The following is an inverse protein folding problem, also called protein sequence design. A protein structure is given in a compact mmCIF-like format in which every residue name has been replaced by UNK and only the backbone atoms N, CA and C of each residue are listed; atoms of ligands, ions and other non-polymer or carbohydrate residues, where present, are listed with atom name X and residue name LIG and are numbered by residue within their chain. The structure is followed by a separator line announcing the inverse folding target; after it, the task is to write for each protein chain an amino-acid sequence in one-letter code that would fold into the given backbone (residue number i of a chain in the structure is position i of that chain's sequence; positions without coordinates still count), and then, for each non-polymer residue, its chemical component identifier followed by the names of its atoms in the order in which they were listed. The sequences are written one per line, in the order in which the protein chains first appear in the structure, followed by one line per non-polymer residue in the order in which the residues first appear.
data_IF_943847164787
#
_entry.id   IF_943847164787
#
_cell.length_a   1.000
_cell.length_b   1.000
_cell.length_c   1.000
_cell.angle_alpha   90.00
_cell.angle_beta   90.00
_cell.angle_gamma   90.00
#
_symmetry.space_group_name_H-M   'P 1'
#
loop_
_entity.id
_entity.type
_entity.pdbx_description
1 polymer ?
#
# COMPACT_ATOMS: atom_id res chain seq x y z
N UNK A 1 10.02 33.41 32.68
CA UNK A 1 10.26 32.61 33.90
C UNK A 1 9.59 32.28 35.42
N UNK A 2 8.48 32.83 35.30
CA UNK A 2 7.66 32.90 36.59
C UNK A 2 6.25 31.91 36.65
N UNK A 3 6.23 30.63 35.62
CA UNK A 3 5.77 29.14 35.88
C UNK A 3 5.47 28.17 36.52
N UNK A 4 6.79 28.25 37.14
CA UNK A 4 7.35 27.45 37.99
C UNK A 4 7.33 27.59 39.37
N UNK A 5 7.03 28.39 39.96
CA UNK A 5 7.04 28.67 41.23
C UNK A 5 5.67 27.96 42.17
N UNK A 6 4.96 28.04 41.44
CA UNK A 6 3.85 27.37 41.86
C UNK A 6 4.27 26.21 42.26
N UNK A 7 5.09 25.34 42.41
CA UNK A 7 5.64 23.73 42.93
C UNK A 7 5.95 23.57 44.04
N UNK A 8 6.11 24.88 44.94
CA UNK A 8 6.75 24.98 46.01
C UNK A 8 5.72 24.68 47.03
N UNK A 9 5.60 23.55 47.62
CA UNK A 9 5.40 23.15 48.97
C UNK A 9 3.60 22.75 49.49
N UNK A 10 3.20 22.17 48.39
CA UNK A 10 1.65 20.92 49.09
C UNK A 10 1.95 19.84 47.78
N UNK A 11 1.56 18.51 48.24
CA UNK A 11 1.62 17.20 47.40
C UNK A 11 0.43 17.60 46.44
N UNK A 12 -0.40 18.63 46.57
CA UNK A 12 -1.59 19.05 45.78
C UNK A 12 -1.01 19.53 44.49
N UNK A 13 0.01 20.94 44.75
CA UNK A 13 0.38 21.72 43.80
C UNK A 13 1.06 20.83 42.70
N UNK A 14 1.75 19.70 43.48
CA UNK A 14 2.66 18.74 42.41
C UNK A 14 1.42 18.06 41.48
N UNK A 15 0.39 17.62 42.25
CA UNK A 15 -0.57 16.88 41.12
C UNK A 15 -1.13 17.56 40.24
N UNK A 16 -1.66 18.60 40.61
CA UNK A 16 -1.89 19.68 39.68
C UNK A 16 -0.94 20.21 38.90
N UNK A 17 0.41 20.42 39.26
CA UNK A 17 0.91 20.62 37.63
C UNK A 17 1.32 19.53 36.50
N UNK A 18 1.28 18.56 37.36
CA UNK A 18 1.23 17.08 36.52
C UNK A 18 -0.35 16.87 35.82
N UNK A 19 -1.27 17.18 36.70
CA UNK A 19 -2.05 17.31 35.83
C UNK A 19 -2.31 17.96 34.54
N UNK A 20 -1.90 19.35 34.93
CA UNK A 20 -1.70 20.14 34.08
C UNK A 20 -1.01 20.14 32.51
N UNK A 21 0.15 19.18 32.56
CA UNK A 21 1.09 18.87 31.83
C UNK A 21 0.55 17.66 31.43
N UNK A 22 -0.39 16.73 31.79
CA UNK A 22 -1.01 15.66 31.00
C UNK A 22 -2.00 16.54 30.06
N UNK A 23 -3.08 17.28 31.00
CA UNK A 23 -4.25 17.82 30.05
C UNK A 23 -3.64 18.49 28.55
N UNK A 24 -2.27 19.42 28.62
CA UNK A 24 -1.27 20.01 27.91
C UNK A 24 -1.25 19.08 26.40
N UNK A 25 -0.71 18.00 26.92
CA UNK A 25 -0.35 16.87 25.81
C UNK A 25 -1.45 15.92 25.31
N UNK A 26 -2.59 16.04 26.12
CA UNK A 26 -3.75 15.46 25.57
C UNK A 26 -4.30 16.00 24.27
N UNK A 27 -4.07 17.63 24.49
CA UNK A 27 -4.93 18.43 24.07
C UNK A 27 -3.91 18.65 23.19
N UNK A 28 -2.93 18.16 22.53
CA UNK A 28 -1.68 18.48 21.89
C UNK A 28 -1.83 16.92 20.86
N UNK A 29 -2.05 16.10 21.21
CA UNK A 29 -2.57 14.88 20.57
C UNK A 29 -4.25 15.09 19.69
N UNK A 30 -5.07 15.59 20.50
CA UNK A 30 -5.99 16.13 19.62
C UNK A 30 -5.63 16.69 18.60
N UNK A 31 -5.37 18.19 19.16
CA UNK A 31 -5.03 19.29 17.92
C UNK A 31 -3.94 18.30 16.92
N UNK A 32 -3.20 17.47 16.93
CA UNK A 32 -1.77 16.84 15.99
C UNK A 32 -2.95 15.59 15.07
N UNK A 33 -4.05 15.47 15.75
CA UNK A 33 -4.86 13.93 15.14
C UNK A 33 -5.90 14.37 14.63
N UNK A 34 -6.56 15.41 14.64
CA UNK A 34 -7.76 16.06 15.18
C UNK A 34 -8.46 15.62 13.45
N UNK A 35 -7.75 15.71 12.28
CA UNK A 35 -8.25 15.33 10.95
C UNK A 35 -7.89 13.95 10.96
N UNK A 36 -7.62 12.96 12.11
CA UNK A 36 -7.75 10.98 11.88
C UNK A 36 -8.66 10.76 12.83
N UNK A 37 -9.84 11.68 13.66
CA UNK A 37 -10.17 11.38 14.82
C UNK A 37 -11.39 10.62 14.62
N UNK A 38 -11.75 10.42 13.22
CA UNK A 38 -12.72 9.19 12.75
C UNK A 38 -12.08 8.18 13.15
N UNK A 39 -11.25 7.66 13.09
CA UNK A 39 -9.95 6.21 13.10
C UNK A 39 -10.06 5.93 14.45
N UNK A 40 -9.91 7.07 15.34
CA UNK A 40 -9.59 5.82 17.08
C UNK A 40 -10.94 5.36 17.79
N UNK A 41 -11.92 4.59 17.09
CA UNK A 41 -12.77 4.08 17.87
C UNK A 41 -12.62 2.76 16.79
N UNK A 42 -12.22 3.00 15.68
CA UNK A 42 -11.14 1.73 14.76
C UNK A 42 -9.87 1.11 15.22
N UNK A 43 -9.44 2.22 15.63
CA UNK A 43 -7.80 2.00 16.37
C UNK A 43 -7.83 1.00 17.59
N UNK A 44 -8.92 1.85 18.49
CA UNK A 44 -9.32 1.50 19.66
C UNK A 44 -9.48 -0.34 19.62
N UNK A 45 -10.96 -0.92 18.56
CA UNK A 45 -11.44 -1.62 18.49
C UNK A 45 -10.12 -3.18 17.58
N UNK A 46 -9.38 -2.32 16.91
CA UNK A 46 -8.22 -3.55 16.07
C UNK A 46 -6.91 -3.84 17.25
N UNK A 47 -6.87 -2.71 17.84
CA UNK A 47 -6.14 -3.12 19.05
C UNK A 47 -6.73 -3.52 20.09
N UNK A 48 -7.49 -3.64 20.30
CA UNK A 48 -8.12 -4.82 21.67
C UNK A 48 -8.72 -6.00 21.01
N UNK A 49 -8.79 -6.12 19.73
CA UNK A 49 -9.08 -7.41 19.28
C UNK A 49 -7.55 -8.13 19.21
N UNK A 50 -6.63 -7.69 18.87
CA UNK A 50 -5.29 -8.37 18.63
C UNK A 50 -4.83 -9.18 19.96
N UNK A 51 -4.37 -10.47 19.19
CA UNK A 51 -3.96 -11.32 19.92
C UNK A 51 -3.31 -12.45 19.43
N UNK A 52 -2.57 -13.48 19.80
CA UNK A 52 -1.82 -14.23 19.37
C UNK A 52 -2.18 -14.74 17.65
N UNK A 53 -3.45 -14.92 17.64
CA UNK A 53 -4.50 -15.63 16.80
C UNK A 53 -4.94 -14.54 15.92
N UNK A 54 -5.17 -13.56 16.52
CA UNK A 54 -5.83 -11.94 15.59
C UNK A 54 -4.91 -10.98 15.40
N UNK A 55 -4.74 -11.03 14.16
CA UNK A 55 -3.59 -9.61 13.20
C UNK A 55 -4.01 -8.83 12.58
N UNK A 56 -3.63 -8.01 12.45
CA UNK A 56 -4.11 -6.85 11.32
C UNK A 56 -3.18 -7.10 10.36
N UNK A 57 -3.14 -7.20 8.83
CA UNK A 57 -2.39 -7.57 7.61
C UNK A 57 -1.82 -6.36 7.10
N UNK A 58 -1.04 -5.75 7.63
CA UNK A 58 -0.31 -4.84 6.60
C UNK A 58 0.19 -4.77 5.06
N UNK A 59 0.01 -4.75 4.05
CA UNK A 59 0.70 -5.43 3.39
C UNK A 59 1.48 -3.82 2.31
N UNK A 60 2.48 -4.07 1.80
CA UNK A 60 3.44 -3.38 1.47
C UNK A 60 3.73 -3.16 -0.51
N UNK A 61 3.30 -2.42 -1.18
CA UNK A 61 3.45 -2.50 -2.39
C UNK A 61 4.39 -1.78 -3.12
N UNK A 62 4.67 -2.16 -3.94
CA UNK A 62 5.74 -1.38 -4.97
C UNK A 62 4.98 -0.93 -6.81
N UNK A 63 4.21 0.30 -6.18
CA UNK A 63 3.89 1.17 -7.58
C UNK A 63 4.88 1.10 -8.78
N UNK A 64 5.92 0.94 -8.38
CA UNK A 64 7.40 1.29 -10.03
C UNK A 64 7.37 -0.37 -10.54
N UNK A 65 6.67 -1.65 -10.12
CA UNK A 65 5.99 -2.48 -10.94
C UNK A 65 4.73 -2.72 -10.59
N UNK A 66 3.47 -2.02 -11.88
CA UNK A 66 2.59 -1.72 -11.54
C UNK A 66 1.41 -2.80 -11.39
N UNK A 67 0.69 -3.39 -10.62
CA UNK A 67 -0.16 -3.83 -10.39
C UNK A 67 -1.73 -2.90 -10.07
N UNK A 68 -2.79 -3.89 -10.76
CA UNK A 68 -4.11 -3.21 -10.06
C UNK A 68 -3.84 -2.41 -8.47
N UNK A 69 -4.73 -1.23 -8.43
CA UNK A 69 -4.33 -0.73 -7.14
C UNK A 69 -3.31 0.23 -6.69
N UNK A 70 -2.17 -1.06 -5.99
CA UNK A 70 -0.96 -0.21 -5.55
C UNK A 70 0.25 -0.52 -5.64
N UNK A 71 0.11 -1.20 -7.10
CA UNK A 71 1.81 -1.95 -7.45
C UNK A 71 1.46 -3.46 -6.71
N UNK A 72 3.01 -3.92 -7.66
CA UNK A 72 3.14 -5.14 -6.73
C UNK A 72 3.43 -5.55 -5.62
N UNK A 73 2.69 -6.69 -4.97
CA UNK A 73 2.98 -6.77 -3.20
C UNK A 73 4.31 -7.46 -3.01
N UNK A 74 5.13 -6.16 -2.50
CA UNK A 74 6.73 -7.22 -2.24
C UNK A 74 6.68 -7.80 -1.09
N UNK A 75 5.80 -7.53 0.07
CA UNK A 75 6.31 -8.04 1.57
C UNK A 75 4.70 -7.52 2.25
N UNK A 76 4.54 -8.32 3.96
CA UNK A 76 3.83 -7.55 4.48
C UNK A 76 4.54 -8.19 6.03
N UNK A 77 3.42 -6.82 7.03
CA UNK A 77 3.56 -6.89 8.55
C UNK A 77 2.62 -7.40 8.72
N UNK A 78 2.42 -8.54 9.79
CA UNK A 78 1.89 -9.36 10.99
C UNK A 78 1.79 -8.23 12.26
N UNK A 79 0.80 -7.46 12.53
CA UNK A 79 0.85 -7.14 14.00
C UNK A 79 -0.33 -7.50 14.60
N UNK A 80 0.32 -8.24 15.50
CA UNK A 80 -0.64 -8.71 16.48
C UNK A 80 0.55 -8.51 18.27
N UNK A 81 -0.54 -9.68 19.00
CA UNK A 81 0.30 -9.89 20.28
C UNK A 81 1.49 -11.32 20.65
N UNK A 82 2.25 -10.77 21.24
CA UNK A 82 2.71 -12.52 21.79
C UNK A 82 2.13 -12.90 22.69
N UNK A 83 2.68 -14.21 23.72
CA UNK A 83 2.01 -14.59 24.78
C UNK A 83 1.86 -13.90 26.02
N UNK A 84 2.88 -12.96 26.08
CA UNK A 84 3.54 -11.93 27.05
C UNK A 84 2.29 -10.56 26.59
N UNK A 85 1.66 -10.92 26.28
CA UNK A 85 0.74 -9.57 25.44
C UNK A 85 1.46 -8.45 24.57
N UNK A 86 2.05 -8.48 24.67
CA UNK A 86 3.15 -6.74 24.46
C UNK A 86 2.55 -7.52 22.42
N UNK A 87 2.81 -6.17 22.13
CA UNK A 87 2.93 -5.65 20.45
C UNK A 87 3.85 -6.39 19.69
N UNK A 88 3.92 -7.37 18.71
CA UNK A 88 4.68 -7.23 17.83
C UNK A 88 4.56 -7.12 16.22
N UNK A 89 5.38 -6.88 15.45
CA UNK A 89 5.49 -6.83 14.31
C UNK A 89 6.31 -8.05 13.39
N UNK A 90 5.86 -8.80 12.62
CA UNK A 90 6.51 -10.03 11.64
C UNK A 90 6.45 -9.48 10.60
N UNK A 91 7.57 -9.17 10.07
CA UNK A 91 8.21 -8.64 8.72
C UNK A 91 8.24 -9.95 8.11
N UNK A 92 7.96 -10.13 6.69
CA UNK A 92 7.57 -10.98 5.58
C UNK A 92 8.04 -10.89 4.29
N UNK A 93 8.75 -11.47 3.59
CA UNK A 93 9.21 -11.49 2.03
C UNK A 93 7.50 -11.99 1.54
N UNK A 94 7.02 -11.26 0.79
CA UNK A 94 5.73 -11.61 -0.20
C UNK A 94 5.97 -13.35 -1.12
N UNK A 95 7.53 -13.34 -1.32
CA UNK A 95 7.68 -14.67 -1.74
C UNK A 95 7.32 -15.85 -0.77
N UNK A 96 7.45 -15.52 0.85
CA UNK A 96 8.10 -16.56 1.88
C UNK A 96 6.52 -17.46 2.01
N UNK A 97 5.55 -16.71 1.20
CA UNK A 97 3.88 -17.71 1.93
C UNK A 97 3.94 -19.05 0.98
N UNK A 98 4.10 -20.30 1.38
CA UNK A 98 4.03 -20.97 0.65
C UNK A 98 2.52 -21.10 -0.19
N UNK A 99 3.16 -21.00 -1.99
CA UNK A 99 1.70 -21.89 -2.72
C UNK A 99 1.00 -22.46 -2.24
N UNK A 100 -0.44 -22.82 -2.62
CA UNK A 100 -1.44 -23.70 -2.32
C UNK A 100 -1.14 -25.09 -2.80
N UNK A 101 -1.31 -26.15 -1.92
CA UNK A 101 -1.19 -27.24 -2.29
C UNK A 101 -1.76 -28.03 -3.72
N UNK A 102 -3.32 -27.53 -3.44
CA UNK A 102 -4.23 -27.24 -4.91
C UNK A 102 -3.75 -26.38 -5.50
N UNK A 103 -3.09 -25.92 -6.76
CA UNK A 103 -3.15 -24.69 -7.52
C UNK A 103 -4.42 -24.33 -7.70
N UNK A 104 -4.91 -23.04 -7.58
CA UNK A 104 -5.96 -22.13 -7.84
C UNK A 104 -5.67 -21.05 -8.69
N UNK A 105 -6.99 -21.41 -9.84
CA UNK A 105 -6.76 -20.88 -10.79
C UNK A 105 -6.35 -19.13 -10.97
N UNK A 106 -5.54 -18.66 -11.66
CA UNK A 106 -5.32 -17.26 -11.45
C UNK A 106 -6.54 -16.92 -12.20
N UNK A 107 -6.49 -15.20 -12.26
CA UNK A 107 -7.28 -14.39 -13.26
C UNK A 107 -6.29 -14.57 -14.26
N UNK A 108 -7.69 -14.76 -15.21
CA UNK A 108 -6.83 -15.05 -16.40
C UNK A 108 -5.86 -14.41 -17.57
N UNK A 109 -5.97 -13.12 -17.01
CA UNK A 109 -4.70 -12.37 -17.48
C UNK A 109 -3.45 -12.88 -17.18
N UNK A 110 -2.78 -13.75 -16.24
CA UNK A 110 -2.09 -13.81 -15.06
C UNK A 110 -1.64 -14.67 -15.89
N UNK A 111 -2.79 -16.41 -16.26
CA UNK A 111 -2.76 -17.58 -16.60
C UNK A 111 -2.31 -17.50 -18.29
N UNK A 112 -3.13 -16.17 -19.13
CA UNK A 112 -2.39 -16.17 -20.47
C UNK A 112 -0.84 -16.25 -20.95
N UNK A 113 -0.73 -15.16 -20.20
CA UNK A 113 0.56 -14.40 -20.22
C UNK A 113 2.03 -15.15 -19.46
N UNK A 114 1.55 -16.07 -18.91
CA UNK A 114 2.42 -16.65 -17.86
C UNK A 114 2.25 -18.52 -17.76
N UNK A 115 1.33 -18.86 -18.41
CA UNK A 115 1.18 -20.55 -18.05
C UNK A 115 2.68 -20.97 -19.27
N UNK A 116 3.41 -20.68 -20.14
CA UNK A 116 3.98 -20.90 -20.84
C UNK A 116 5.51 -20.60 -19.92
N UNK A 117 5.75 -20.07 -18.69
CA UNK A 117 7.01 -19.64 -18.24
C UNK A 117 7.64 -21.01 -17.19
N UNK A 118 8.42 -21.34 -17.47
CA UNK A 118 8.71 -22.50 -16.72
C UNK A 118 8.89 -22.41 -15.33
N UNK A 119 9.00 -20.72 -15.30
CA UNK A 119 9.14 -20.43 -13.49
C UNK A 119 8.08 -19.81 -13.11
N UNK A 120 6.78 -20.30 -13.66
CA UNK A 120 5.13 -20.10 -13.16
C UNK A 120 5.05 -21.01 -12.19
N UNK A 121 4.37 -20.42 -10.83
CA UNK A 121 3.84 -22.00 -10.02
C UNK A 121 2.19 -21.77 -9.76
N UNK A 122 1.55 -21.18 -10.84
CA UNK A 122 0.25 -20.72 -10.98
C UNK A 122 -0.21 -19.27 -9.95
N UNK A 123 -1.47 -19.12 -9.77
CA UNK A 123 -1.60 -18.04 -8.50
C UNK A 123 -1.04 -18.24 -7.32
N UNK A 124 -0.27 -17.18 -7.01
CA UNK A 124 0.47 -17.24 -5.30
C UNK A 124 0.54 -15.79 -4.94
N UNK A 125 0.68 -15.47 -3.44
CA UNK A 125 0.14 -14.76 -2.55
C UNK A 125 0.23 -13.36 -3.01
N UNK A 126 1.75 -13.15 -3.41
CA UNK A 126 2.25 -11.71 -4.23
C UNK A 126 1.40 -11.23 -5.47
N UNK A 127 0.63 -12.26 -6.10
CA UNK A 127 0.07 -12.17 -7.23
C UNK A 127 -1.76 -11.63 -6.92
N UNK A 128 -1.61 -11.91 -5.99
CA UNK A 128 -3.56 -12.20 -5.12
C UNK A 128 -4.05 -10.70 -5.58
N UNK A 129 -3.15 -9.39 -6.50
CA UNK A 129 -3.66 -8.43 -5.63
C UNK A 129 -3.65 -7.65 -7.73
N UNK A 130 -4.25 -8.94 -8.42
CA UNK A 130 -4.66 -8.54 -9.79
C UNK A 130 -5.87 -7.71 -9.84
N UNK A 131 -6.95 -7.43 -9.10
CA UNK A 131 -7.89 -7.41 -9.29
C UNK A 131 -8.59 -5.73 -9.21
N UNK A 132 -9.20 -5.25 -10.00
CA UNK A 132 -9.21 -3.39 -10.01
C UNK A 132 -10.00 -3.12 -8.99
N UNK A 133 -10.92 -4.29 -7.68
CA UNK A 133 -11.57 -3.63 -6.74
C UNK A 133 -10.75 -4.29 -5.24
N UNK A 134 -10.10 -3.27 -4.95
CA UNK A 134 -8.89 -3.49 -3.79
C UNK A 134 -9.34 -4.46 -2.74
N UNK A 135 -11.10 -4.32 -2.33
CA UNK A 135 -11.55 -5.48 -1.64
C UNK A 135 -10.95 -6.98 -1.68
N UNK A 136 -11.29 -7.40 -3.06
CA UNK A 136 -11.02 -8.42 -3.65
C UNK A 136 -9.66 -8.99 -3.30
N UNK A 137 -9.05 -8.00 -3.68
CA UNK A 137 -7.54 -8.15 -3.52
C UNK A 137 -6.84 -8.88 -2.29
N UNK A 138 -7.67 -7.83 -1.09
CA UNK A 138 -7.43 -7.95 0.55
C UNK A 138 -7.82 -9.25 0.72
N UNK A 139 -9.06 -9.59 0.30
CA UNK A 139 -9.79 -11.04 0.87
C UNK A 139 -9.04 -12.08 0.23
N UNK A 140 -8.11 -12.23 -1.23
CA UNK A 140 -7.23 -13.14 -2.15
C UNK A 140 -5.71 -13.15 -0.71
N UNK A 141 -5.54 -12.16 -0.35
CA UNK A 141 -4.34 -11.74 0.19
C UNK A 141 -4.76 -12.63 1.76
N UNK A 142 -5.30 -12.39 2.33
CA UNK A 142 -6.06 -13.12 3.58
C UNK A 142 -6.33 -14.47 3.37
N UNK A 143 -6.93 -14.88 2.08
CA UNK A 143 -6.99 -16.47 1.73
C UNK A 143 -5.18 -17.12 1.50
N UNK A 144 -4.62 -16.52 0.71
CA UNK A 144 -3.50 -17.13 0.73
C UNK A 144 -2.25 -17.25 1.68
N UNK A 145 -2.79 -16.05 2.51
CA UNK A 145 -2.35 -16.23 4.29
C UNK A 145 -2.63 -17.40 4.75
N UNK A 146 -4.23 -17.98 4.40
CA UNK A 146 -4.76 -18.96 5.11
C UNK A 146 -4.49 -20.12 4.68
N UNK A 147 -3.67 -20.72 3.30
CA UNK A 147 -3.13 -21.72 2.89
C UNK A 147 -1.89 -22.17 3.78
N UNK A 148 -1.49 -21.35 4.06
CA UNK A 148 -0.08 -21.29 4.62
C UNK A 148 -0.34 -22.10 6.21
N UNK A 149 0.43 -23.26 6.57
CA UNK A 149 0.25 -24.02 7.69
C UNK A 149 0.78 -23.19 9.17
N UNK A 150 1.94 -22.30 8.32
CA UNK A 150 2.02 -21.54 9.62
C UNK A 150 1.16 -19.87 10.01
N UNK A 151 0.56 -19.38 9.09
CA UNK A 151 -0.67 -18.99 9.37
C UNK A 151 -2.41 -19.38 9.78
N UNK A 152 -2.72 -20.49 9.17
CA UNK A 152 -3.60 -20.86 8.95
C UNK A 152 -4.70 -20.52 10.11
N UNK A 153 -4.11 -20.49 11.66
CA UNK A 153 -4.73 -20.36 12.50
C UNK A 153 -5.18 -18.75 13.06
N UNK A 154 -4.30 -17.97 12.34
CA UNK A 154 -4.74 -16.41 12.14
C UNK A 154 -5.41 -16.06 12.12
N UNK A 155 -6.71 -15.63 12.56
CA UNK A 155 -7.61 -14.76 12.08
C UNK A 155 -7.36 -12.86 11.68
N UNK A 156 -7.25 -12.47 10.83
CA UNK A 156 -7.00 -11.37 9.70
C UNK A 156 -8.22 -10.00 10.20
N UNK A 157 -8.13 -9.18 11.72
CA UNK A 157 -9.01 -8.11 11.96
C UNK A 157 -9.07 -7.46 10.71
N UNK A 158 -8.04 -7.06 10.19
CA UNK A 158 -8.11 -5.70 8.91
C UNK A 158 -7.15 -6.20 8.15
N UNK A 159 -6.98 -5.27 6.79
CA UNK A 159 -5.74 -5.15 6.21
C UNK A 159 -5.72 -3.75 5.36
N UNK A 160 -4.24 -3.39 6.19
CA UNK A 160 -3.84 -1.89 5.46
C UNK A 160 -2.81 -2.14 4.25
N UNK A 161 -3.35 -1.82 3.55
CA UNK A 161 -2.17 -1.51 1.97
C UNK A 161 -1.71 0.02 2.06
N UNK A 162 -0.41 0.03 1.72
CA UNK A 162 0.33 0.82 1.13
C UNK A 162 1.22 0.53 0.24
N UNK A 163 2.02 1.74 -0.38
CA UNK A 163 2.88 1.98 -1.32
C UNK A 163 3.68 2.53 -1.38
N UNK A 164 4.43 2.30 -2.08
CA UNK A 164 6.52 3.44 -1.72
C UNK A 164 5.81 4.80 -1.26
N UNK A 165 5.07 5.01 -2.44
CA UNK A 165 4.99 6.91 -2.70
C UNK A 165 4.23 7.26 -0.29
N UNK A 166 3.63 6.48 -0.45
CA UNK A 166 3.29 6.87 1.16
C UNK A 166 4.05 6.51 2.09
N UNK A 167 4.94 5.81 2.11
CA UNK A 167 6.11 5.64 2.66
C UNK A 167 7.13 6.95 2.45
N UNK A 168 7.76 7.16 1.02
CA UNK A 168 8.47 8.48 1.04
C UNK A 168 7.88 9.10 1.68
N UNK A 169 6.70 9.78 1.60
CA UNK A 169 5.82 11.28 1.95
C UNK A 169 5.97 11.18 3.59
N UNK A 170 5.82 9.82 4.36
CA UNK A 170 5.73 9.75 5.64
C UNK A 170 7.56 10.18 6.07
N UNK A 171 8.34 9.47 5.23
CA UNK A 171 10.00 9.70 5.83
C UNK A 171 9.90 11.26 5.84
N UNK A 172 9.61 12.14 4.26
CA UNK A 172 9.51 13.55 4.67
C UNK A 172 9.06 14.11 5.54
N UNK A 173 7.54 14.08 5.86
CA UNK A 173 6.82 14.05 6.62
C UNK A 173 7.71 14.14 8.27
N UNK A 174 8.61 13.87 8.53
CA UNK A 174 9.46 13.51 10.04
C UNK A 174 10.89 13.91 9.29
N UNK A 175 11.52 14.54 8.38
CA UNK A 175 12.20 15.51 8.12
C UNK A 175 13.36 14.72 7.81
N UNK A 176 13.16 13.74 7.46
CA UNK A 176 14.21 12.51 7.07
C UNK A 176 14.43 11.28 8.26
N UNK A 177 14.98 10.15 7.81
CA UNK A 177 15.54 8.81 8.54
C UNK A 177 16.36 8.63 8.76
N UNK A 178 17.40 8.41 10.11
CA UNK A 178 18.82 7.49 9.83
C UNK A 178 18.64 6.28 9.67
N UNK A 179 19.47 5.57 8.63
CA UNK A 179 19.56 4.36 8.52
C UNK A 179 21.38 4.19 7.62
N UNK A 180 22.18 3.37 8.93
CA UNK A 180 22.91 2.92 7.89
C UNK A 180 23.73 4.08 8.06
N UNK A 181 23.89 5.80 9.12
CA UNK A 181 25.19 6.32 8.96
C UNK A 181 24.37 7.60 7.84
N UNK A 182 23.33 7.41 7.43
CA UNK A 182 22.95 8.16 6.07
C UNK A 182 21.58 8.60 6.39
N UNK A 183 21.17 10.22 6.45
CA UNK A 183 19.77 10.28 6.39
C UNK A 183 19.08 10.12 4.96
N UNK A 184 18.13 9.42 5.13
CA UNK A 184 16.97 8.86 4.31
C UNK A 184 15.85 10.01 3.87
N UNK A 185 15.82 10.08 2.61
CA UNK A 185 14.29 11.36 2.48
C UNK A 185 13.40 10.46 1.27
N UNK A 186 12.31 10.90 1.17
CA UNK A 186 11.49 10.13 0.04
C UNK A 186 12.40 9.65 -1.12
N UNK A 187 12.62 10.95 -1.80
CA UNK A 187 13.34 10.90 -3.01
C UNK A 187 14.51 9.84 -2.71
N UNK A 188 15.36 9.36 -2.44
CA UNK A 188 16.25 8.44 -1.99
C UNK A 188 15.74 7.10 -1.78
N UNK A 189 14.53 7.06 -0.91
CA UNK A 189 13.92 5.65 -0.46
C UNK A 189 14.08 4.73 -1.42
N UNK A 190 13.40 4.59 -2.58
CA UNK A 190 13.19 3.79 -3.50
C UNK A 190 14.91 3.31 -4.04
N UNK A 191 16.10 3.94 -4.17
CA UNK A 191 17.02 3.66 -4.46
C UNK A 191 17.63 2.95 -3.29
N UNK A 192 17.34 3.49 -1.90
CA UNK A 192 18.24 2.62 -0.61
C UNK A 192 17.32 1.07 -0.31
N UNK A 193 16.38 1.19 -0.78
CA UNK A 193 14.96 -0.27 -0.73
C UNK A 193 16.04 -0.92 -1.89
N UNK A 194 16.18 -0.64 -3.18
CA UNK A 194 16.57 -1.59 -4.37
C UNK A 194 18.19 -1.69 -3.93
N UNK A 195 18.93 -1.07 -3.02
CA UNK A 195 20.38 -1.49 -3.10
C UNK A 195 20.37 -2.46 -1.78
N UNK A 196 19.27 -2.41 -1.08
CA UNK A 196 19.74 -3.22 -0.23
C UNK A 196 19.40 -4.73 -0.06
N UNK A 197 17.85 -4.44 -0.95
CA UNK A 197 17.46 -5.95 -1.94
C UNK A 197 18.78 -6.73 -2.52
N UNK A 198 19.47 -6.06 -3.22
CA UNK A 198 20.80 -6.42 -4.19
C UNK A 198 22.04 -7.10 -3.34
N UNK A 199 22.49 -6.63 -1.64
CA UNK A 199 23.47 -6.71 -1.11
C UNK A 199 23.50 -8.51 -0.94
N UNK A 200 23.04 -9.17 -1.83
CA UNK A 200 23.28 -10.68 -1.45
C UNK A 200 24.14 -11.25 -2.57
N UNK A 201 24.66 -12.19 -2.11
CA UNK A 201 25.23 -13.28 -3.06
C UNK A 201 24.62 -13.92 -3.89
N UNK A 202 23.99 -13.47 -5.55
CA UNK A 202 23.11 -14.36 -6.31
C UNK A 202 23.06 -16.50 -6.33
N UNK A 203 24.11 -16.18 -6.26
CA UNK A 203 24.83 -17.79 -6.37
C UNK A 203 24.63 -18.39 -4.86
N UNK A 204 24.27 -17.55 -4.02
CA UNK A 204 23.80 -18.43 -2.34
C UNK A 204 22.49 -18.03 -1.93
N UNK A 205 21.77 -19.62 -2.31
CA UNK A 205 20.64 -19.69 -2.19
C UNK A 205 19.71 -19.24 -0.57
N UNK A 206 20.78 -19.47 0.10
CA UNK A 206 20.16 -18.33 2.01
C UNK A 206 20.43 -17.16 1.83
N UNK A 207 21.54 -16.90 0.99
CA UNK A 207 21.41 -15.12 0.85
C UNK A 207 20.56 -14.95 0.10
N UNK A 208 19.82 -15.81 -0.91
CA UNK A 208 18.85 -15.09 -2.20
C UNK A 208 17.07 -15.22 -0.88
N UNK A 209 17.13 -16.05 -0.57
CA UNK A 209 15.92 -16.18 0.58
C UNK A 209 16.07 -14.97 1.65
N UNK A 210 17.33 -14.84 2.64
CA UNK A 210 17.52 -13.45 3.18
C UNK A 210 17.50 -12.40 2.85
N UNK A 211 17.61 -11.82 1.33
CA UNK A 211 17.71 -10.69 0.42
C UNK A 211 16.85 -9.58 0.98
N UNK A 212 15.97 -9.26 1.96
CA UNK A 212 15.50 -8.56 2.55
C UNK A 212 15.48 -8.14 4.19
N UNK A 213 16.19 -8.86 4.70
CA UNK A 213 16.81 -8.89 6.24
C UNK A 213 16.93 -7.49 6.62
N UNK A 214 17.81 -6.43 5.49
CA UNK A 214 17.54 -4.74 5.77
C UNK A 214 16.58 -4.83 5.90
N UNK A 215 15.30 -4.92 5.17
CA UNK A 215 13.97 -4.03 5.31
C UNK A 215 13.35 -3.93 6.65
N UNK A 216 13.41 -5.10 7.45
CA UNK A 216 12.85 -5.01 8.97
C UNK A 216 13.29 -4.08 9.80
N UNK A 217 15.07 -3.79 9.55
CA UNK A 217 15.76 -2.39 10.38
C UNK A 217 15.09 -1.25 9.62
N UNK A 218 14.89 -1.51 8.73
CA UNK A 218 14.38 0.14 7.49
C UNK A 218 13.17 0.86 8.15
N UNK A 219 12.32 -0.25 8.38
CA UNK A 219 10.92 -0.03 8.33
C UNK A 219 11.07 -0.17 10.20
N UNK A 220 11.82 -0.13 11.43
CA UNK A 220 11.74 -0.10 12.75
C UNK A 220 12.09 1.07 12.31
N UNK A 221 13.16 1.69 11.93
CA UNK A 221 13.65 3.45 12.04
C UNK A 221 12.86 4.13 11.42
N UNK A 222 12.05 3.65 10.73
CA UNK A 222 11.05 4.65 10.13
C UNK A 222 9.84 4.83 10.70
N UNK A 223 9.01 3.97 11.95
CA UNK A 223 8.71 3.93 12.93
C UNK A 223 8.99 4.46 13.97
N UNK A 224 10.26 4.62 14.42
CA UNK A 224 10.90 5.14 15.64
C UNK A 224 10.85 6.36 15.71
N UNK A 225 11.37 6.52 14.29
CA UNK A 225 11.27 8.16 13.78
C UNK A 225 10.16 8.89 13.95
N UNK A 226 8.87 8.41 13.30
CA UNK A 226 7.64 8.46 13.46
C UNK A 226 7.05 8.89 14.95
N UNK A 227 7.29 8.29 15.47
CA UNK A 227 7.05 7.98 17.07
C UNK A 227 7.71 9.08 17.84
N UNK A 228 9.14 9.45 17.64
CA UNK A 228 9.73 9.99 18.24
C UNK A 228 9.39 11.69 17.94
N UNK A 229 8.74 12.23 16.79
CA UNK A 229 8.86 12.87 16.46
C UNK A 229 8.12 13.61 16.38
N UNK A 230 7.52 13.96 17.99
CA UNK A 230 6.23 14.92 18.07
C UNK A 230 5.86 15.99 17.63
N UNK A 231 6.84 17.06 17.68
CA UNK A 231 6.74 17.90 16.63
C UNK A 231 6.17 17.79 15.31
N UNK A 232 6.23 17.30 14.74
CA UNK A 232 5.89 16.49 13.16
C UNK A 232 4.63 15.69 13.20
N UNK A 233 4.02 15.38 14.54
CA UNK A 233 3.05 14.72 14.66
C UNK A 233 1.61 15.31 14.12
N UNK A 234 1.45 16.93 13.78
CA UNK A 234 0.45 16.86 12.88
C UNK A 234 0.72 17.04 11.68
N UNK A 235 2.23 17.11 11.05
CA UNK A 235 2.54 17.02 9.81
C UNK A 235 2.38 15.92 9.31
N UNK A 236 2.32 14.59 10.15
CA UNK A 236 2.32 13.46 9.61
C UNK A 236 0.86 13.15 9.56
N UNK A 237 0.13 13.50 10.31
CA UNK A 237 -1.37 13.53 10.06
C UNK A 237 -1.87 14.12 8.74
N UNK A 238 -1.69 15.35 8.98
CA UNK A 238 -1.86 15.73 7.48
C UNK A 238 -1.55 15.23 5.97
N UNK A 239 -0.12 14.10 6.56
CA UNK A 239 0.42 13.52 4.99
C UNK A 239 -0.50 12.15 4.86
N UNK A 240 -0.59 12.04 5.88
CA UNK A 240 -1.39 10.78 5.68
C UNK A 240 -2.88 11.02 5.21
N UNK A 241 -3.65 12.06 5.76
CA UNK A 241 -4.95 12.31 5.00
C UNK A 241 -4.97 12.61 3.54
N UNK A 242 -3.74 13.58 3.05
CA UNK A 242 -3.91 13.55 1.25
C UNK A 242 -3.44 12.22 0.94
N UNK A 243 -2.33 11.55 1.54
CA UNK A 243 -2.18 9.88 1.72
C UNK A 243 -3.47 9.02 1.03
N UNK A 244 -4.63 9.60 2.16
CA UNK A 244 -5.73 8.62 1.94
C UNK A 244 -6.52 9.14 0.59
N UNK A 245 -6.68 10.54 0.65
CA UNK A 245 -7.32 11.11 -0.58
C UNK A 245 -6.94 10.58 -1.52
N UNK A 246 -5.16 10.71 -1.75
CA UNK A 246 -5.02 10.16 -3.35
C UNK A 246 -4.93 8.27 -3.86
N UNK A 247 -5.69 7.77 -2.53
CA UNK A 247 -5.50 6.27 -2.63
C UNK A 247 -3.89 5.13 -2.21
N UNK A 248 -3.23 6.13 -1.84
CA UNK A 248 -1.74 5.54 -1.81
C UNK A 248 -1.97 4.63 -0.72
N UNK A 249 -2.95 4.56 0.91
CA UNK A 249 -3.38 3.73 1.73
C UNK A 249 -4.36 3.04 1.56
N UNK A 250 -4.98 1.93 1.41
CA UNK A 250 -6.66 1.49 1.48
C UNK A 250 -6.48 0.30 2.78
N UNK A 251 -7.49 0.20 2.74
CA UNK A 251 -8.44 -0.57 4.08
C UNK A 251 -9.17 -1.74 3.62
N UNK A 252 -9.38 -2.09 4.48
CA UNK A 252 -10.11 -3.96 4.33
C UNK A 252 -10.29 -4.14 5.41
N UNK A 253 -11.74 -4.51 5.99
CA UNK A 253 -12.23 -5.36 7.03
C UNK A 253 -13.16 -6.47 6.93
N UNK A 254 -12.66 -7.55 7.66
CA UNK A 254 -13.70 -8.89 7.44
C UNK A 254 -15.13 -8.56 8.49
N UNK A 255 -14.20 -7.53 9.14
CA UNK A 255 -15.72 -7.16 10.35
C UNK A 255 -16.79 -6.02 9.78
N UNK A 256 -17.93 -6.63 10.01
CA UNK A 256 -18.86 -5.20 8.95
C UNK A 256 -18.87 -4.12 9.14
N UNK A 257 -18.61 -3.65 10.99
CA UNK A 257 -18.62 -2.81 11.19
C UNK A 257 -17.53 -1.78 11.23
N UNK A 258 -16.41 -1.99 10.49
CA UNK A 258 -14.68 -1.95 11.35
C UNK A 258 -15.20 -1.36 8.85
N UNK A 259 -15.42 -2.16 8.46
CA UNK A 259 -15.73 -1.94 7.08
C UNK A 259 -16.46 -0.74 6.56
N UNK A 260 -17.59 -0.72 7.21
CA UNK A 260 -18.65 0.21 7.43
C UNK A 260 -17.52 1.53 7.49
N UNK A 261 -16.89 2.09 8.32
CA UNK A 261 -16.16 3.01 8.71
C UNK A 261 -15.44 3.39 7.44
N UNK A 262 -14.43 2.17 7.39
CA UNK A 262 -13.95 2.43 6.33
C UNK A 262 -14.45 3.27 5.11
N UNK A 263 -15.61 2.86 4.40
CA UNK A 263 -16.20 2.83 3.23
C UNK A 263 -17.13 4.13 3.44
N UNK A 264 -17.35 4.73 4.82
CA UNK A 264 -18.09 6.26 5.14
C UNK A 264 -17.17 7.49 4.62
N UNK A 265 -15.54 7.07 4.67
CA UNK A 265 -14.63 8.15 4.48
C UNK A 265 -13.68 7.49 3.64
N UNK A 266 -14.43 6.78 2.44
CA UNK A 266 -13.52 6.48 1.26
C UNK A 266 -12.18 5.37 1.46
N UNK A 267 -11.66 4.95 2.11
CA UNK A 267 -10.83 4.37 2.45
C UNK A 267 -10.51 3.20 2.00
N UNK A 268 -11.61 2.45 1.25
CA UNK A 268 -11.97 0.80 0.70
C UNK A 268 -11.34 1.04 -0.48
N UNK A 269 -11.00 1.95 -1.57
CA UNK A 269 -10.35 2.12 -3.07
C UNK A 269 -11.38 1.58 -3.72
N UNK A 270 -13.07 1.77 -3.20
CA UNK A 270 -14.02 0.95 -4.02
C UNK A 270 -14.36 2.23 -4.96
N UNK A 271 -14.66 1.32 -6.44
CA UNK A 271 -14.96 1.93 -7.98
C UNK A 271 -16.69 2.35 -7.37
N UNK A 272 -16.75 3.75 -7.67
CA UNK A 272 -17.94 3.93 -7.64
C UNK A 272 -18.55 4.30 -9.23
N UNK A 273 -19.33 3.29 -9.50
CA UNK A 273 -19.67 3.77 -11.06
C UNK A 273 -20.79 4.55 -11.00
N UNK A 274 -20.24 5.77 -11.84
CA UNK A 274 -21.62 6.95 -11.82
C UNK A 274 -22.35 6.17 -13.58
N UNK A 275 -23.63 6.00 -13.50
CA UNK A 275 -24.22 5.94 -14.24
C UNK A 275 -23.95 7.07 -15.30
N UNK A 276 -24.12 8.48 -14.93
CA UNK A 276 -24.03 9.45 -15.75
C UNK A 276 -22.72 9.97 -16.44
N UNK A 277 -20.94 9.16 -15.82
CA UNK A 277 -20.35 9.45 -16.86
C UNK A 277 -19.94 8.05 -17.59
N UNK A 278 -19.44 8.43 -18.70
CA UNK A 278 -19.35 7.61 -20.15
C UNK A 278 -17.79 6.77 -19.68
N UNK A 279 -16.97 7.29 -19.08
CA UNK A 279 -15.68 6.53 -18.34
C UNK A 279 -15.91 6.64 -16.96
N UNK A 280 -15.93 4.61 -16.52
CA UNK A 280 -15.46 5.30 -15.14
C UNK A 280 -14.33 4.66 -14.75
N UNK A 281 -13.24 4.63 -15.76
CA UNK A 281 -11.76 4.39 -15.44
C UNK A 281 -10.94 4.08 -16.10
N UNK A 282 -9.28 4.24 -16.04
CA UNK A 282 -8.72 3.15 -16.83
C UNK A 282 -7.76 2.59 -15.83
N UNK A 283 -7.19 1.18 -15.65
CA UNK A 283 -6.87 0.61 -15.16
C UNK A 283 -5.06 -0.13 -15.59
N UNK A 284 -4.31 -0.09 -15.09
CA UNK A 284 -2.96 -0.42 -16.05
C UNK A 284 -2.48 -1.66 -14.71
N UNK A 285 -2.13 -2.29 -15.82
CA UNK A 285 -1.04 -3.38 -15.04
C UNK A 285 0.49 -3.59 -15.75
N UNK A 286 1.76 -3.79 -15.14
CA UNK A 286 2.82 -4.18 -15.74
C UNK A 286 3.09 -5.79 -15.71
N UNK A 287 3.20 -6.53 -16.61
CA UNK A 287 3.06 -7.74 -16.36
C UNK A 287 5.00 -8.02 -17.29
N UNK A 288 5.15 -7.08 -17.09
CA UNK A 288 7.30 -7.37 -17.87
C UNK A 288 7.63 -7.89 -16.65
N UNK A 289 6.89 -7.70 -15.36
CA UNK A 289 7.93 -8.07 -14.17
C UNK A 289 9.20 -7.38 -13.92
N UNK A 290 9.12 -6.01 -14.58
CA UNK A 290 10.41 -4.70 -14.14
C UNK A 290 9.85 -3.70 -13.07
N UNK A 291 10.68 -3.06 -12.59
CA UNK A 291 9.93 -2.00 -11.80
C UNK A 291 9.84 -0.38 -13.20
N UNK A 292 9.59 -0.72 -14.31
CA UNK A 292 9.74 0.37 -14.91
C UNK A 292 8.42 1.37 -14.95
N UNK A 293 7.79 1.05 -14.59
CA UNK A 293 6.35 2.02 -14.32
C UNK A 293 6.63 3.71 -13.22
N UNK A 294 7.91 3.49 -13.00
CA UNK A 294 8.71 4.76 -12.56
C UNK A 294 9.09 5.64 -13.44
N UNK A 295 9.47 4.88 -14.71
CA UNK A 295 9.71 5.67 -15.53
C UNK A 295 9.23 6.24 -17.09
N UNK A 296 7.41 5.66 -16.77
CA UNK A 296 6.28 5.66 -17.89
C UNK A 296 5.49 6.96 -17.11
N UNK A 297 5.59 7.81 -17.92
CA UNK A 297 4.58 8.60 -17.83
C UNK A 297 3.00 8.09 -19.15
N UNK A 298 1.84 8.03 -18.30
CA UNK A 298 0.35 7.74 -18.97
C UNK A 298 0.16 9.28 -19.23
N UNK A 299 -0.45 9.47 -20.44
CA UNK A 299 -1.17 10.51 -20.66
C UNK A 299 -2.25 9.87 -21.88
N UNK A 300 -4.28 10.27 -21.08
CA UNK A 300 -4.71 10.07 -22.23
C UNK A 300 -5.76 11.29 -22.60
N UNK A 301 -6.26 10.84 -23.93
CA UNK A 301 -6.92 12.22 -24.66
C UNK A 301 -8.31 11.44 -25.04
N UNK A 302 -9.19 11.84 -24.80
CA UNK A 302 -10.70 11.23 -25.27
C UNK A 302 -11.29 12.52 -26.38
N UNK A 303 -11.69 12.03 -27.61
CA UNK A 303 -12.01 13.29 -28.63
C UNK A 303 -13.72 12.40 -28.87
N UNK A 304 -14.87 13.71 -28.74
CA UNK A 304 -15.90 12.59 -28.79
C UNK A 304 -16.52 13.67 -30.13
N UNK A 305 -17.52 12.94 -31.22
CA UNK A 305 -17.76 12.97 -32.03
C UNK A 305 -19.41 12.85 -31.96
N UNK A 306 -20.15 13.46 -32.77
CA UNK A 306 -21.63 13.05 -32.85
C UNK A 306 -22.00 13.05 -33.80
N UNK A 307 -22.58 12.21 -34.70
CA UNK A 307 -23.34 11.92 -36.32
C UNK A 307 -24.86 12.11 -35.90
N UNK A 308 -25.41 12.70 -37.14
CA UNK A 308 -26.34 12.50 -37.56
C UNK A 308 -28.11 12.89 -36.63
N UNK A 309 -27.60 11.10 -36.59
CA UNK A 309 -28.75 10.33 -35.68
C UNK A 309 -28.68 10.01 -34.10
N UNK A 310 -27.37 11.41 -33.80
CA UNK A 310 -27.50 11.46 -32.62
C UNK A 310 -26.29 10.15 -31.43
N UNK A 311 -25.92 9.46 -32.52
CA UNK A 311 -24.71 8.57 -31.99
C UNK A 311 -23.44 9.04 -31.60
N UNK A 312 -23.34 9.07 -30.18
CA UNK A 312 -21.92 9.64 -29.71
C UNK A 312 -20.51 8.36 -30.11
N UNK A 313 -19.42 9.16 -30.58
CA UNK A 313 -18.17 8.02 -30.85
C UNK A 313 -16.86 8.63 -30.04
N UNK A 314 -16.44 8.44 -29.44
CA UNK A 314 -15.36 8.20 -28.96
C UNK A 314 -13.80 8.02 -29.41
N UNK A 315 -12.83 8.74 -29.75
CA UNK A 315 -12.02 8.17 -29.93
C UNK A 315 -10.94 8.30 -28.88
N UNK A 316 -10.95 7.30 -27.86
CA UNK A 316 -9.88 7.67 -26.70
C UNK A 316 -8.66 7.05 -27.26
N UNK A 317 -7.54 8.02 -27.21
CA UNK A 317 -5.89 7.50 -27.32
C UNK A 317 -5.36 7.36 -25.99
N UNK A 318 -4.72 6.20 -25.72
CA UNK A 318 -3.69 6.47 -24.45
C UNK A 318 -2.10 6.37 -24.45
N UNK A 319 -1.45 7.32 -24.45
CA UNK A 319 0.41 7.45 -24.75
C UNK A 319 0.73 7.05 -23.47
N UNK A 320 1.74 6.48 -23.67
CA UNK A 320 3.26 6.27 -22.55
C UNK A 320 3.97 6.57 -23.34
N UNK A 321 4.67 7.54 -22.40
CA UNK A 321 6.11 8.03 -22.55
C UNK A 321 7.69 7.61 -21.44
N UNK A 322 8.04 6.91 -22.49
CA UNK A 322 9.25 6.08 -21.01
C UNK A 322 10.56 7.07 -21.06
N UNK A 323 10.46 7.45 -20.41
CA UNK A 323 11.70 8.34 -20.21
C UNK A 323 13.15 7.89 -19.53
N UNK A 324 12.65 6.56 -19.14
CA UNK A 324 13.93 5.99 -18.32
C UNK A 324 15.26 5.19 -19.25
N UNK A 325 16.35 5.20 -19.54
CA UNK A 325 16.95 4.24 -20.48
C UNK A 325 16.74 2.47 -19.72
N UNK A 326 17.38 2.02 -20.86
CA UNK A 326 17.03 0.00 -20.55
C UNK A 326 18.10 -0.01 -19.21
N UNK A 327 17.53 -0.69 -18.53
CA UNK A 327 18.67 -1.00 -17.38
C UNK A 327 17.78 -1.86 -16.44
N UNK A 328 17.96 -2.55 -15.32
CA UNK A 328 18.04 -3.69 -14.80
C UNK A 328 16.36 -3.80 -14.26
N UNK A 329 16.12 -2.12 -14.20
CA UNK A 329 14.84 -1.99 -13.78
C UNK A 329 13.77 -1.48 -14.86
N UNK A 330 14.17 -1.09 -16.20
CA UNK A 330 13.78 -0.62 -17.04
C UNK A 330 13.70 -1.21 -18.19
N UNK A 331 12.94 -1.82 -19.10
CA UNK A 331 12.97 -2.04 -20.43
C UNK A 331 12.03 -2.29 -20.93
N UNK A 332 11.14 -2.89 -22.19
CA UNK A 332 10.28 -3.28 -22.81
C UNK A 332 9.58 -3.27 -21.95
N UNK A 333 8.53 -2.42 -22.22
CA UNK A 333 6.82 -2.35 -20.95
C UNK A 333 6.55 -3.32 -21.73
N UNK A 334 5.26 -4.58 -20.90
CA UNK A 334 4.65 -5.28 -20.97
C UNK A 334 3.38 -4.64 -20.07
N UNK A 335 2.15 -4.17 -21.14
CA UNK A 335 1.43 -3.84 -20.28
C UNK A 335 -0.07 -4.35 -20.44
N UNK A 336 -0.99 -4.97 -19.28
CA UNK A 336 -2.34 -4.91 -19.35
C UNK A 336 -2.83 -4.27 -18.97
N UNK A 337 -4.14 -3.23 -20.14
CA UNK A 337 -4.57 -1.91 -19.99
C UNK A 337 -6.49 -2.64 -19.72
N UNK A 338 -7.18 -2.21 -18.48
CA UNK A 338 -8.45 -2.60 -19.12
C UNK A 338 -8.92 -1.02 -19.01
N UNK A 339 -9.77 -0.57 -20.01
CA UNK A 339 -10.68 0.40 -19.93
C UNK A 339 -12.33 0.32 -19.64
N UNK A 340 -12.33 1.00 -18.64
CA UNK A 340 -13.98 0.34 -17.78
C UNK A 340 -14.74 1.89 -18.25
N UNK A 341 -15.92 1.19 -18.91
CA UNK A 341 -16.47 2.26 -19.98
C UNK A 341 -18.08 1.56 -19.26
N UNK A 342 -19.43 2.80 -19.41
CA UNK A 342 -20.97 2.08 -19.14
C UNK A 342 -21.16 0.98 -20.30
N UNK A 343 -22.21 0.16 -19.90
CA UNK A 343 -22.38 -0.85 -20.16
C UNK A 343 -23.03 -0.80 -21.36
N UNK A 344 -23.62 0.35 -21.96
CA UNK A 344 -24.28 0.91 -23.11
C UNK A 344 -23.15 1.38 -24.46
N UNK A 345 -21.59 1.38 -24.09
CA UNK A 345 -20.53 1.32 -24.80
C UNK A 345 -20.13 0.08 -25.30
N UNK A 346 -20.01 0.26 -27.36
CA UNK A 346 -19.29 -0.92 -27.74
C UNK A 346 -18.53 0.00 -28.12
N UNK A 347 -17.12 -1.11 -28.20
CA UNK A 347 -15.85 -1.04 -28.44
C UNK A 347 -15.63 -1.38 -30.56
N UNK A 348 -15.74 -0.15 -31.25
CA UNK A 348 -15.96 -0.39 -32.61
C UNK A 348 -14.98 -0.33 -33.13
N UNK A 349 -13.65 -0.49 -32.78
CA UNK A 349 -12.09 -0.68 -33.29
C UNK A 349 -10.79 -0.73 -31.94
N UNK A 350 -9.67 -1.02 -32.39
CA UNK A 350 -8.30 -1.33 -31.80
C UNK A 350 -7.25 -0.73 -32.48
N UNK A 351 -6.54 0.20 -32.17
CA UNK A 351 -5.53 0.19 -33.29
C UNK A 351 -3.87 0.80 -32.30
N UNK A 352 -2.79 -0.08 -32.20
CA UNK A 352 -1.81 -0.11 -31.43
C UNK A 352 -0.59 0.18 -32.75
N UNK A 353 0.12 1.64 -32.02
CA UNK A 353 0.66 2.15 -32.60
C UNK A 353 2.09 2.29 -31.50
N UNK A 354 2.56 0.96 -31.04
CA UNK A 354 3.91 1.12 -31.16
C UNK A 354 4.96 -0.20 -31.45
N UNK A 355 6.35 0.00 -31.58
CA UNK A 355 7.15 -1.48 -31.28
C UNK A 355 7.73 -1.79 -30.07
N UNK A 356 7.55 -0.91 -28.65
CA UNK A 356 8.43 -1.06 -27.89
C UNK A 356 7.18 -1.11 -26.33
N UNK A 357 5.99 -1.05 -26.52
CA UNK A 357 5.14 -1.54 -26.07
C UNK A 357 4.49 -2.81 -26.62
N UNK A 358 4.05 -3.79 -25.55
CA UNK A 358 3.40 -5.07 -26.27
C UNK A 358 1.93 -5.22 -25.06
#
# INVERSE_FOLDING_TARGET
MRVFSFLKNTGKGFLWGLLLVLAVFVAYIYYCFSNLIYFLPVANRLHGDLSENNAVLITLHNESELRPTLGFLTGFILLKRNEDNDITMEFHDSYDIEAPKKPIIAPDVIERNFSTDSRYQGWVFRDTNFNMQYSQNAKNAIAFLGYDKRYKNVNISAVISLDMHAIEKIIDAVGGVEFQGKILHGENFFSVLESQAKQFNRSDEIAWKNRKGSIKPLAVSIIKKCIKSIFSWKNISNTIEVLFAQRHILFYSPQVQIQKIFAEHNLTGAITLDQSNIVWGINYANIGGKKGDRYIEKSVKSTFSLDKNGKITEKMEIQFAHNGTRNLHSDRYFGYIRVVKSENVKLVGFQKNSNYIN
#
